data_IF_759711264075
#
_entry.id   IF_759711264075
#
_cell.length_a   1.000
_cell.length_b   1.000
_cell.length_c   1.000
_cell.angle_alpha   90.00
_cell.angle_beta   90.00
_cell.angle_gamma   90.00
#
_symmetry.space_group_name_H-M   'P 1'
#
loop_
_entity.id
_entity.type
_entity.pdbx_description
1 polymer ?
#
# COMPACT_ATOMS: atom_id res chain seq x y z
N UNK A 1 -9.72 4.66 5.91
CA UNK A 1 -10.49 5.27 6.52
C UNK A 1 -11.90 5.63 6.61
N UNK A 2 -12.30 6.17 5.30
CA UNK A 2 -13.33 6.47 4.93
C UNK A 2 -14.57 5.37 4.66
N UNK A 3 -14.06 4.17 3.76
CA UNK A 3 -14.70 2.76 4.08
C UNK A 3 -15.12 2.07 5.19
N UNK A 4 -13.81 2.66 6.02
CA UNK A 4 -14.64 2.07 7.71
C UNK A 4 -15.49 2.82 8.00
N UNK A 5 -15.77 4.47 7.83
CA UNK A 5 -16.90 5.16 8.22
C UNK A 5 -17.80 4.88 7.52
N UNK A 6 -18.40 4.51 6.55
CA UNK A 6 -19.24 3.98 5.30
C UNK A 6 -19.90 3.01 6.17
N UNK A 7 -18.84 2.18 6.39
CA UNK A 7 -19.56 0.36 6.90
C UNK A 7 -19.89 0.65 8.28
N UNK A 8 -19.43 1.65 9.79
CA UNK A 8 -20.30 1.82 9.99
C UNK A 8 -21.26 2.80 10.51
N UNK A 9 -21.75 3.46 9.59
CA UNK A 9 -22.60 4.05 9.19
C UNK A 9 -23.95 3.37 8.74
N UNK A 10 -23.38 2.36 7.52
CA UNK A 10 -24.27 1.65 7.37
C UNK A 10 -24.84 1.10 8.44
N UNK A 11 -24.25 0.19 9.42
CA UNK A 11 -24.37 -0.56 10.41
C UNK A 11 -25.48 0.65 11.06
N UNK A 12 -24.98 1.86 11.41
CA UNK A 12 -25.87 2.54 12.44
C UNK A 12 -27.48 2.68 11.79
N UNK A 13 -27.32 3.52 10.67
CA UNK A 13 -28.55 2.91 10.09
C UNK A 13 -29.53 2.16 9.90
N UNK A 14 -29.26 0.96 9.75
CA UNK A 14 -29.98 -0.25 10.42
C UNK A 14 -30.05 -0.40 11.01
N UNK A 15 -29.50 0.14 12.55
CA UNK A 15 -29.48 -0.21 13.95
C UNK A 15 -30.47 0.37 14.08
N UNK A 16 -30.63 1.76 13.57
CA UNK A 16 -32.11 2.87 13.74
C UNK A 16 -32.80 3.40 12.84
N UNK A 17 -32.59 2.51 11.60
CA UNK A 17 -34.10 2.21 11.19
C UNK A 17 -34.06 3.47 10.11
N UNK A 18 -33.39 4.06 9.58
CA UNK A 18 -32.81 5.48 9.39
C UNK A 18 -32.41 5.61 7.93
N UNK A 19 -32.60 6.12 6.89
CA UNK A 19 -31.34 6.36 5.64
C UNK A 19 -30.26 6.24 5.92
N UNK A 20 -28.99 5.96 5.30
CA UNK A 20 -27.70 6.14 5.86
C UNK A 20 -27.10 7.87 5.84
N UNK A 21 -27.92 8.73 4.76
CA UNK A 21 -27.48 9.92 4.97
C UNK A 21 -28.24 10.37 5.75
N UNK A 22 -28.99 10.38 6.69
CA UNK A 22 -29.83 10.77 8.00
C UNK A 22 -28.55 10.82 9.40
N UNK A 23 -27.32 9.93 9.23
CA UNK A 23 -26.76 9.64 9.77
C UNK A 23 -25.75 10.86 9.73
N UNK A 24 -25.21 10.55 8.41
CA UNK A 24 -24.47 11.40 8.02
C UNK A 24 -23.88 11.50 6.32
N UNK A 25 -24.03 12.61 5.79
CA UNK A 25 -23.79 12.50 4.12
C UNK A 25 -22.17 12.20 3.76
N UNK A 26 -22.02 12.05 3.13
CA UNK A 26 -20.36 11.45 2.53
C UNK A 26 -19.81 12.32 2.62
N UNK A 27 -19.53 13.94 2.31
CA UNK A 27 -19.19 14.56 2.72
C UNK A 27 -18.29 14.67 4.15
N UNK A 28 -19.30 14.85 5.04
CA UNK A 28 -18.71 15.18 6.51
C UNK A 28 -18.11 13.63 6.63
N UNK A 29 -18.72 12.44 6.18
CA UNK A 29 -17.81 11.13 6.19
C UNK A 29 -15.99 11.35 5.35
N UNK A 30 -16.29 12.03 4.08
CA UNK A 30 -14.71 12.58 3.78
C UNK A 30 -13.78 13.42 4.95
N UNK A 31 -14.42 14.57 5.27
CA UNK A 31 -13.96 15.66 6.07
C UNK A 31 -13.37 14.84 6.76
N UNK A 32 -13.85 13.92 8.21
CA UNK A 32 -13.59 13.44 9.00
C UNK A 32 -11.74 12.56 8.75
N UNK A 33 -12.15 11.78 7.96
CA UNK A 33 -11.60 10.60 6.95
C UNK A 33 -10.16 11.86 6.54
N UNK A 34 -10.79 12.73 6.58
CA UNK A 34 -9.56 13.80 5.47
C UNK A 34 -8.54 14.42 6.91
N UNK A 35 -9.51 15.06 7.87
CA UNK A 35 -9.09 16.00 9.10
C UNK A 35 -8.62 14.90 9.86
N UNK A 36 -8.71 13.64 10.33
CA UNK A 36 -8.63 12.67 11.02
C UNK A 36 -8.11 13.37 12.85
N UNK A 37 -9.25 13.75 13.48
CA UNK A 37 -9.55 14.47 14.46
C UNK A 37 -8.79 13.68 15.50
N UNK A 38 -8.12 13.68 16.54
CA UNK A 38 -7.35 12.97 17.56
C UNK A 38 -8.17 13.06 18.89
N UNK A 39 -9.16 14.48 18.61
CA UNK A 39 -10.13 14.78 20.39
C UNK A 39 -11.23 14.86 20.10
N UNK A 40 -12.40 14.52 20.64
CA UNK A 40 -13.71 14.36 20.31
C UNK A 40 -14.58 15.85 20.08
N UNK A 41 -13.24 17.10 20.35
CA UNK A 41 -13.66 18.76 20.68
C UNK A 41 -13.78 18.72 19.19
N UNK A 42 -12.58 18.25 18.27
CA UNK A 42 -12.33 19.04 16.89
C UNK A 42 -13.66 18.25 16.05
N UNK A 43 -13.78 17.25 16.16
CA UNK A 43 -15.27 16.84 15.90
C UNK A 43 -16.93 17.82 15.35
N UNK A 44 -16.64 18.94 16.00
CA UNK A 44 -17.40 19.65 16.28
C UNK A 44 -17.35 21.18 15.05
N UNK A 45 -15.66 20.58 14.73
CA UNK A 45 -15.11 22.17 13.78
C UNK A 45 -15.48 21.33 12.21
N UNK A 46 -16.31 20.22 11.98
CA UNK A 46 -16.28 19.35 10.67
C UNK A 46 -17.63 19.61 10.39
N UNK A 47 -17.94 20.26 9.16
CA UNK A 47 -19.35 20.62 8.71
C UNK A 47 -20.20 19.31 8.49
N UNK A 48 -21.74 19.47 9.05
CA UNK A 48 -22.42 18.65 9.10
C UNK A 48 -22.61 17.70 10.23
N UNK A 49 -21.64 18.00 11.47
CA UNK A 49 -21.66 17.88 12.82
C UNK A 49 -22.58 18.45 13.53
N UNK A 50 -24.04 18.78 13.99
CA UNK A 50 -24.18 19.59 14.86
C UNK A 50 -24.89 18.89 15.91
N UNK A 51 -24.83 19.70 17.09
CA UNK A 51 -24.49 19.23 18.44
C UNK A 51 -25.62 17.64 18.46
N UNK A 52 -26.53 17.80 18.33
CA UNK A 52 -27.37 16.49 18.52
C UNK A 52 -26.55 15.47 17.45
N UNK A 53 -25.84 15.64 16.50
CA UNK A 53 -25.01 14.51 15.84
C UNK A 53 -24.00 14.17 16.60
N UNK A 54 -23.27 15.34 17.53
CA UNK A 54 -21.98 15.20 18.23
C UNK A 54 -22.38 14.19 19.47
N UNK A 55 -23.56 14.51 20.31
CA UNK A 55 -23.72 14.08 21.04
C UNK A 55 -24.45 12.64 20.92
N UNK A 56 -25.13 12.17 19.58
CA UNK A 56 -25.59 11.15 19.68
C UNK A 56 -23.89 9.98 18.81
N UNK A 57 -23.38 10.56 18.04
CA UNK A 57 -22.23 9.50 17.79
C UNK A 57 -20.60 9.92 17.78
N UNK A 58 -20.41 10.94 18.43
CA UNK A 58 -19.42 11.67 18.30
C UNK A 58 -18.19 10.25 19.13
N UNK A 59 -18.75 9.63 19.63
CA UNK A 59 -17.64 8.45 20.41
C UNK A 59 -17.35 7.83 20.04
N UNK A 60 -18.67 6.83 19.10
CA UNK A 60 -18.38 5.79 18.17
C UNK A 60 -17.79 6.40 16.78
N UNK A 61 -17.68 7.51 16.53
CA UNK A 61 -16.72 8.03 15.11
C UNK A 61 -15.22 7.67 15.96
N UNK A 62 -15.10 8.51 17.01
CA UNK A 62 -13.85 8.49 18.05
C UNK A 62 -13.33 6.77 18.48
N UNK A 63 -13.97 6.31 17.84
CA UNK A 63 -13.34 4.72 18.13
C UNK A 63 -13.27 4.10 16.70
N UNK A 64 -13.82 4.33 15.68
CA UNK A 64 -13.61 4.09 14.13
C UNK A 64 -12.36 4.80 14.09
N UNK A 65 -11.96 5.68 14.46
CA UNK A 65 -10.69 6.21 14.12
C UNK A 65 -9.60 6.04 14.75
N UNK A 66 -9.77 5.63 16.30
CA UNK A 66 -8.93 4.81 16.94
C UNK A 66 -8.09 3.99 16.24
N UNK A 67 -9.45 2.55 16.28
CA UNK A 67 -9.12 1.70 15.65
C UNK A 67 -8.85 1.33 13.79
N UNK A 68 -9.20 2.38 13.31
CA UNK A 68 -8.20 2.51 12.31
C UNK A 68 -6.60 2.95 12.00
N UNK A 69 -6.48 3.93 13.14
CA UNK A 69 -5.19 3.92 13.30
C UNK A 69 -4.04 3.18 13.94
N UNK A 70 -4.96 1.87 14.83
CA UNK A 70 -4.33 0.95 15.39
C UNK A 70 -4.29 -0.39 14.12
N UNK A 71 -4.94 -0.21 13.50
CA UNK A 71 -4.92 -1.12 11.86
C UNK A 71 -4.22 -0.56 11.37
N UNK A 72 -3.96 0.47 10.74
CA UNK A 72 -2.90 0.95 9.84
C UNK A 72 -1.48 0.68 10.18
N UNK A 73 -1.22 1.16 11.98
CA UNK A 73 0.65 0.42 12.71
C UNK A 73 0.43 -0.59 12.23
N UNK A 74 -0.49 -1.63 12.86
CA UNK A 74 -0.51 -3.20 12.63
C UNK A 74 -0.04 -3.62 11.22
N UNK A 75 -0.64 -2.58 10.61
CA UNK A 75 -0.55 -3.13 8.71
C UNK A 75 0.81 -3.06 8.37
N UNK A 76 1.42 -1.63 8.94
CA UNK A 76 2.84 -0.91 8.41
C UNK A 76 3.82 -1.62 9.32
N UNK A 77 3.63 -2.46 10.86
CA UNK A 77 4.52 -3.34 11.14
C UNK A 77 4.36 -4.46 10.91
N UNK A 78 2.86 -5.38 10.27
CA UNK A 78 2.98 -6.82 9.05
C UNK A 78 3.94 -6.37 8.56
N UNK A 79 3.42 -5.34 7.63
CA UNK A 79 4.44 -5.13 6.24
C UNK A 79 5.89 -5.23 6.52
N UNK A 80 6.70 -4.50 7.75
CA UNK A 80 7.26 -4.14 7.94
C UNK A 80 8.68 -4.95 8.41
N UNK A 81 7.59 -5.96 9.32
CA UNK A 81 8.32 -7.65 9.78
C UNK A 81 7.97 -8.03 8.52
N UNK A 82 7.45 -8.23 7.38
CA UNK A 82 7.00 -9.29 6.29
C UNK A 82 8.77 -9.13 5.46
N UNK A 83 8.77 -7.99 5.22
CA UNK A 83 10.49 -7.45 4.64
C UNK A 83 11.32 -7.68 4.89
N UNK A 84 11.15 -7.31 6.50
CA UNK A 84 12.70 -7.55 7.59
C UNK A 84 12.80 -9.68 7.71
N UNK A 85 11.75 -10.17 7.53
CA UNK A 85 12.13 -11.49 7.67
C UNK A 85 12.72 -11.86 6.30
N UNK A 86 11.87 -11.34 4.77
CA UNK A 86 13.11 -11.71 3.81
C UNK A 86 14.08 -11.48 3.84
N UNK A 87 14.66 -9.99 4.59
CA UNK A 87 16.07 -9.52 4.74
C UNK A 87 16.81 -10.73 5.66
N UNK A 88 16.73 -11.21 6.62
CA UNK A 88 17.06 -11.99 7.61
C UNK A 88 17.51 -13.29 6.40
N UNK A 89 16.58 -13.88 5.67
CA UNK A 89 16.62 -15.20 4.93
C UNK A 89 17.64 -14.68 3.69
N UNK A 90 17.70 -13.72 3.31
CA UNK A 90 18.63 -13.64 2.31
C UNK A 90 20.09 -13.22 3.09
N UNK A 91 19.75 -12.62 3.94
CA UNK A 91 21.29 -12.63 4.58
C UNK A 91 21.91 -13.69 5.52
N UNK A 92 21.01 -14.52 5.41
CA UNK A 92 21.55 -15.87 5.69
C UNK A 92 21.86 -17.18 4.63
N UNK A 93 21.87 -16.04 3.41
CA UNK A 93 22.40 -16.88 2.38
C UNK A 93 21.13 -17.86 1.47
N UNK A 94 20.03 -17.21 1.95
CA UNK A 94 19.06 -17.93 0.89
C UNK A 94 18.45 -17.68 -0.11
N UNK A 95 18.24 -18.31 -1.25
CA UNK A 95 17.67 -18.65 -2.60
C UNK A 95 16.31 -17.95 -2.33
N UNK A 96 15.75 -17.11 -3.36
CA UNK A 96 14.56 -16.25 -3.19
C UNK A 96 12.96 -17.97 -3.70
N UNK A 97 13.82 -18.48 -4.18
CA UNK A 97 13.14 -20.27 -4.24
C UNK A 97 12.84 -20.37 -2.91
N UNK A 98 14.26 -20.64 -2.09
CA UNK A 98 13.74 -21.36 -0.86
C UNK A 98 13.13 -20.90 0.43
N UNK A 99 13.07 -19.01 0.04
CA UNK A 99 12.53 -18.23 1.36
C UNK A 99 11.01 -17.91 0.95
N UNK A 100 10.60 -18.65 -0.62
CA UNK A 100 9.00 -18.74 -1.12
C UNK A 100 8.26 -19.55 -1.06
N UNK A 101 9.42 -20.70 -0.68
CA UNK A 101 9.06 -22.34 0.16
C UNK A 101 9.06 -22.43 1.58
N UNK A 102 9.88 -21.29 2.41
CA UNK A 102 9.84 -21.02 3.94
C UNK A 102 8.73 -20.48 4.32
N UNK A 103 8.83 -19.30 3.94
CA UNK A 103 7.37 -18.23 3.89
C UNK A 103 5.82 -18.85 3.90
N UNK A 104 5.92 -19.76 2.69
CA UNK A 104 4.65 -20.16 2.22
C UNK A 104 3.88 -19.33 1.31
N UNK A 105 4.79 -18.32 0.52
CA UNK A 105 4.79 -17.27 -0.11
C UNK A 105 5.35 -17.46 -1.60
N UNK A 106 4.39 -16.98 -2.92
CA UNK A 106 5.19 -16.90 -4.10
C UNK A 106 6.63 -16.30 -4.47
N UNK A 107 7.24 -16.90 -5.39
CA UNK A 107 8.49 -16.37 -5.73
C UNK A 107 8.21 -14.79 -6.25
N UNK A 108 6.71 -15.00 -6.97
CA UNK A 108 7.03 -13.34 -7.44
C UNK A 108 6.90 -12.37 -6.01
N UNK A 109 6.26 -12.81 -5.06
CA UNK A 109 6.33 -11.85 -3.73
C UNK A 109 7.35 -11.63 -3.41
N UNK A 110 8.45 -12.77 -3.19
CA UNK A 110 9.88 -12.50 -2.46
C UNK A 110 10.65 -11.68 -3.38
N UNK A 111 10.67 -11.28 -4.92
CA UNK A 111 11.17 -10.55 -5.66
C UNK A 111 10.76 -8.93 -5.35
N UNK A 112 9.33 -8.88 -5.03
CA UNK A 112 8.46 -8.20 -4.45
C UNK A 112 9.14 -7.49 -3.67
N UNK A 113 9.70 -8.19 -2.43
CA UNK A 113 10.36 -7.56 -1.03
C UNK A 113 11.52 -7.45 -1.56
N UNK A 114 12.69 -8.31 -2.54
CA UNK A 114 13.95 -7.53 -2.75
C UNK A 114 14.19 -5.87 -3.51
N UNK A 115 13.16 -5.96 -4.59
CA UNK A 115 12.87 -4.52 -5.16
C UNK A 115 12.96 -3.52 -4.05
N UNK A 116 11.65 -3.97 -3.06
CA UNK A 116 11.20 -3.13 -2.03
C UNK A 116 12.29 -2.68 -1.41
N UNK A 117 12.78 -3.57 -0.60
CA UNK A 117 14.21 -3.59 0.23
C UNK A 117 15.26 -2.17 -0.21
N UNK A 118 15.81 -2.73 -1.96
CA UNK A 118 16.18 -2.23 -2.39
C UNK A 118 15.83 -0.40 -2.59
N UNK A 119 14.85 -0.07 -3.00
CA UNK A 119 14.46 1.25 -2.87
C UNK A 119 14.57 1.81 -1.59
N UNK A 120 14.14 1.31 -0.38
CA UNK A 120 14.15 1.37 1.04
C UNK A 120 16.02 1.95 1.50
N UNK A 121 16.71 1.25 0.32
CA UNK A 121 18.41 1.65 0.78
C UNK A 121 19.12 0.53 1.82
N UNK A 122 18.51 -0.99 1.89
CA UNK A 122 18.56 -1.76 1.87
C UNK A 122 20.11 -3.09 1.50
N UNK A 123 20.82 -2.90 2.11
CA UNK A 123 22.59 -4.06 1.63
C UNK A 123 21.64 -4.87 0.78
N UNK A 124 21.05 -5.00 -0.58
CA UNK A 124 20.80 -6.02 -0.82
C UNK A 124 21.55 -5.77 -2.40
N UNK A 125 22.22 -6.69 -2.60
CA UNK A 125 23.30 -7.00 -3.92
C UNK A 125 21.78 -7.35 -4.76
N UNK A 126 21.45 -6.44 -6.16
CA UNK A 126 20.52 -6.45 -6.77
C UNK A 126 20.86 -7.18 -8.04
N UNK A 127 22.39 -7.11 -8.87
CA UNK A 127 22.65 -7.01 -9.83
C UNK A 127 23.31 -8.84 -9.48
N UNK A 128 23.17 -9.68 -8.02
CA UNK A 128 23.18 -10.95 -8.38
C UNK A 128 21.44 -11.62 -8.93
N UNK A 129 20.85 -10.84 -9.15
CA UNK A 129 18.96 -11.20 -10.13
C UNK A 129 19.51 -10.69 -11.56
N UNK A 130 19.39 -9.18 -11.45
CA UNK A 130 19.77 -8.73 -12.94
C UNK A 130 20.89 -8.33 -13.69
N UNK A 131 20.75 -7.99 -14.91
CA UNK A 131 22.16 -7.41 -15.27
C UNK A 131 21.51 -5.98 -15.75
N UNK A 132 22.78 -5.23 -15.82
CA UNK A 132 22.96 -3.90 -16.66
C UNK A 132 22.33 -3.83 -17.97
N UNK A 133 22.31 -5.25 -18.65
CA UNK A 133 21.52 -4.85 -20.37
C UNK A 133 20.28 -5.37 -20.00
N UNK A 134 19.64 -6.07 -18.83
CA UNK A 134 18.13 -6.03 -18.89
C UNK A 134 17.66 -4.59 -17.97
N UNK A 135 18.65 -3.89 -17.37
CA UNK A 135 17.93 -2.44 -17.13
C UNK A 135 17.98 -1.87 -18.18
N UNK A 136 19.00 -1.36 -18.86
CA UNK A 136 18.62 -1.12 -19.99
C UNK A 136 17.77 -1.08 -20.99
N UNK A 137 17.29 -2.42 -21.65
CA UNK A 137 16.25 -2.90 -22.39
C UNK A 137 14.47 -2.48 -21.47
N UNK A 138 14.67 -2.70 -20.23
CA UNK A 138 13.50 -2.34 -19.56
C UNK A 138 13.52 -0.75 -19.68
N UNK A 139 14.46 0.15 -19.36
CA UNK A 139 14.71 1.35 -19.71
C UNK A 139 14.08 2.10 -20.97
N UNK A 140 14.67 1.06 -22.00
CA UNK A 140 14.40 1.29 -23.21
C UNK A 140 13.37 1.24 -24.00
N UNK A 141 12.21 0.27 -23.26
CA UNK A 141 10.91 -0.21 -23.29
C UNK A 141 9.96 0.91 -22.21
N UNK A 142 10.54 0.86 -21.56
CA UNK A 142 9.72 1.82 -20.72
C UNK A 142 9.62 3.74 -20.75
N UNK A 143 10.34 4.07 -21.79
CA UNK A 143 10.62 5.33 -22.74
C UNK A 143 9.95 5.46 -24.06
N UNK A 144 8.99 3.92 -24.35
CA UNK A 144 8.42 4.22 -25.63
C UNK A 144 7.00 3.73 -25.08
N UNK A 145 6.76 3.91 -24.01
CA UNK A 145 5.01 3.61 -23.71
C UNK A 145 4.86 5.19 -22.74
N UNK A 146 4.04 5.96 -23.43
CA UNK A 146 3.60 6.81 -23.21
C UNK A 146 2.77 7.13 -21.50
N UNK A 147 2.39 5.79 -21.13
CA UNK A 147 1.24 5.96 -19.99
C UNK A 147 2.06 5.29 -19.06
N UNK A 148 1.52 5.43 -17.56
CA UNK A 148 1.78 4.21 -16.22
C UNK A 148 2.79 2.65 -16.58
N UNK A 149 3.81 2.57 -16.61
CA UNK A 149 4.53 1.30 -17.10
C UNK A 149 4.06 0.21 -16.08
N UNK A 150 2.91 -0.83 -16.60
CA UNK A 150 3.03 -1.76 -16.03
C UNK A 150 3.68 -2.79 -17.07
N UNK A 151 4.21 -4.01 -15.81
CA UNK A 151 5.04 -5.04 -15.77
C UNK A 151 4.47 -5.56 -17.12
N UNK A 152 3.25 -6.37 -17.06
CA UNK A 152 3.10 -6.83 -18.46
C UNK A 152 3.58 -6.12 -19.79
N UNK A 153 2.85 -4.98 -19.94
CA UNK A 153 3.20 -4.14 -21.26
C UNK A 153 4.67 -4.23 -20.97
N UNK A 154 5.56 -3.81 -20.25
CA UNK A 154 7.03 -4.21 -21.01
C UNK A 154 7.50 -5.27 -21.24
N UNK A 155 6.88 -6.50 -20.03
CA UNK A 155 7.21 -8.05 -20.76
C UNK A 155 7.30 -8.13 -22.30
N UNK A 156 5.63 -7.86 -22.41
CA UNK A 156 5.51 -7.69 -24.02
C UNK A 156 6.70 -6.73 -24.89
N UNK A 157 6.96 -5.72 -24.24
CA UNK A 157 7.60 -4.43 -25.11
C UNK A 157 9.19 -5.29 -25.44
N UNK A 158 9.85 -5.89 -24.38
CA UNK A 158 10.94 -6.72 -24.26
C UNK A 158 11.20 -7.99 -25.19
N UNK A 159 10.05 -8.25 -26.03
CA UNK A 159 9.62 -9.60 -26.67
C UNK A 159 9.79 -10.75 -25.93
N UNK A 160 9.23 -10.32 -24.56
CA UNK A 160 9.25 -11.66 -23.21
C UNK A 160 10.88 -12.47 -22.81
N UNK A 161 11.91 -11.70 -23.33
CA UNK A 161 12.91 -12.23 -23.13
C UNK A 161 13.25 -12.39 -21.42
N UNK A 162 12.91 -11.51 -20.99
CA UNK A 162 13.17 -10.59 -19.60
C UNK A 162 11.63 -11.45 -19.01
N UNK A 163 12.41 -12.33 -17.22
CA UNK A 163 11.49 -12.47 -17.12
C UNK A 163 10.70 -11.36 -16.05
N UNK A 164 9.48 -11.92 -15.94
CA UNK A 164 8.51 -10.57 -14.63
C UNK A 164 8.88 -10.22 -14.08
N UNK A 165 9.54 -11.11 -12.80
CA UNK A 165 10.63 -10.72 -11.91
C UNK A 165 11.87 -10.12 -11.71
N UNK A 166 12.69 -9.98 -13.05
CA UNK A 166 13.73 -9.27 -13.40
C UNK A 166 13.19 -7.92 -13.68
N UNK A 167 11.82 -7.62 -14.70
CA UNK A 167 11.23 -6.95 -14.60
C UNK A 167 11.51 -5.72 -13.72
N UNK A 168 10.57 -6.44 -12.97
CA UNK A 168 10.20 -5.64 -11.38
C UNK A 168 11.13 -5.07 -10.63
N UNK A 169 12.66 -5.93 -10.68
CA UNK A 169 13.82 -5.55 -9.81
C UNK A 169 14.34 -4.50 -10.67
N UNK A 170 14.30 -4.49 -12.20
CA UNK A 170 15.01 -3.44 -12.78
C UNK A 170 13.94 -1.70 -12.81
N UNK A 171 12.69 -2.34 -12.67
CA UNK A 171 11.79 -0.91 -12.53
C UNK A 171 12.05 -0.19 -10.62
N UNK A 172 12.62 -1.06 -9.93
CA UNK A 172 12.87 -0.81 -8.56
C UNK A 172 14.39 -0.13 -8.67
N UNK A 173 15.34 -0.68 -9.54
CA UNK A 173 16.60 0.07 -9.98
C UNK A 173 16.19 1.70 -10.42
N UNK A 174 15.37 1.25 -11.47
CA UNK A 174 15.59 2.58 -12.51
C UNK A 174 14.77 3.83 -11.38
N UNK A 175 14.02 2.91 -10.43
CA UNK A 175 12.85 4.27 -9.44
C UNK A 175 13.82 4.56 -8.75
N UNK A 176 14.92 4.29 -8.35
CA UNK A 176 15.75 4.55 -7.11
C UNK A 176 17.28 5.79 -7.48
N UNK A 177 17.23 5.17 -8.74
CA UNK A 177 17.84 6.13 -9.34
C UNK A 177 16.98 7.38 -10.27
N UNK A 178 16.07 7.29 -9.86
CA UNK A 178 15.46 8.77 -10.67
C UNK A 178 15.37 9.06 -12.37
N UNK A 179 15.35 7.68 -12.70
CA UNK A 179 15.56 7.22 -14.42
C UNK A 179 14.00 6.78 -14.79
N UNK A 180 13.29 6.63 -14.47
CA UNK A 180 11.50 6.77 -14.20
C UNK A 180 10.57 7.04 -12.96
N UNK A 181 9.42 7.46 -13.57
CA UNK A 181 8.69 7.95 -12.47
C UNK A 181 8.74 7.37 -11.33
N UNK A 182 8.43 7.57 -10.07
CA UNK A 182 8.00 6.84 -8.62
C UNK A 182 6.70 6.19 -8.50
#
# INVERSE_FOLDING_TARGET
LFDKLKEWRLEKSRSEGVPPYIIFNDNTLKEIATQKPLFVEELRAISGIGDVKFDKYAFEIMEVLQNAVVSDETNALKKGKTYLETKMLLDSGKTPEQIASLRHISKSTVYSHIGYLYEKGEQVDIFHYITEEEIKKVLDAANKIEEYVKTSRLFEAVNEEIPHENIRLCLSYLKKHDQIPK
#
